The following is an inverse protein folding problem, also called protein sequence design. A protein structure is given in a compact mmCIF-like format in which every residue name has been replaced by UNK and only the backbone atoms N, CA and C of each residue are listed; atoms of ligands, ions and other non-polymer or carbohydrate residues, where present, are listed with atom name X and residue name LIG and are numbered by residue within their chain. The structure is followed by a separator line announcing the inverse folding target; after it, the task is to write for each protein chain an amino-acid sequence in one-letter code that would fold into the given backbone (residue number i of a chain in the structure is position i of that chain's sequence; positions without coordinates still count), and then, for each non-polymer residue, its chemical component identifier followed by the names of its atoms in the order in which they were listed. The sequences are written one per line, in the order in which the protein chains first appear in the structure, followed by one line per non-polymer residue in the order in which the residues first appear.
data_IF_060228386497
#
_entry.id   IF_060228386497
#
_cell.length_a   1.000
_cell.length_b   1.000
_cell.length_c   1.000
_cell.angle_alpha   90.00
_cell.angle_beta   90.00
_cell.angle_gamma   90.00
#
_symmetry.space_group_name_H-M   'P 1'
#
loop_
_entity.id
_entity.type
_entity.pdbx_description
1 polymer ?
#
# COMPACT_ATOMS: atom_id res chain seq x y z
N UNK A 1 -16.46 38.40 6.62
CA UNK A 1 -16.23 38.42 5.28
C UNK A 1 -14.81 37.73 4.68
N UNK A 2 -14.23 37.07 5.58
CA UNK A 2 -12.74 36.04 5.25
C UNK A 2 -12.85 34.81 4.85
N UNK A 3 -13.90 33.79 5.37
CA UNK A 3 -13.75 32.40 4.63
C UNK A 3 -13.99 31.89 3.90
N UNK A 4 -14.59 32.34 3.07
CA UNK A 4 -15.05 32.13 1.29
C UNK A 4 -13.44 32.38 0.26
N UNK A 5 -13.16 33.68 0.81
CA UNK A 5 -11.63 33.84 -0.08
C UNK A 5 -10.36 32.83 0.00
N UNK A 6 -10.46 31.97 1.43
CA UNK A 6 -9.78 30.99 1.62
C UNK A 6 -9.95 29.94 1.17
N UNK A 7 -11.02 29.55 1.00
CA UNK A 7 -11.66 27.94 0.21
C UNK A 7 -11.46 28.39 -0.97
N UNK A 8 -11.72 29.45 -1.53
CA UNK A 8 -11.36 29.75 -3.41
C UNK A 8 -9.93 29.65 -3.27
N UNK A 9 -8.88 29.69 -2.68
CA UNK A 9 -7.62 30.04 -3.11
C UNK A 9 -7.15 28.39 -2.57
N UNK A 10 -7.37 27.69 -1.63
CA UNK A 10 -6.98 26.15 -2.23
C UNK A 10 -7.46 25.00 -3.09
N UNK A 11 -8.61 26.08 -3.13
CA UNK A 11 -9.37 25.13 -4.36
C UNK A 11 -8.52 25.45 -5.69
N UNK A 12 -8.42 26.93 -6.17
CA UNK A 12 -6.96 26.93 -7.12
C UNK A 12 -5.67 26.02 -7.17
N UNK A 13 -4.92 25.59 -5.89
CA UNK A 13 -3.86 25.24 -5.53
C UNK A 13 -4.39 23.53 -5.54
N UNK A 14 -5.34 23.13 -5.52
CA UNK A 14 -5.88 21.67 -5.96
C UNK A 14 -5.93 21.50 -7.20
N UNK A 15 -6.26 22.25 -7.96
CA UNK A 15 -6.39 22.47 -9.37
C UNK A 15 -5.21 21.76 -10.11
N UNK A 16 -4.14 22.87 -9.79
CA UNK A 16 -2.94 22.64 -10.16
C UNK A 16 -2.00 21.48 -10.34
N UNK A 17 -2.75 20.33 -9.38
CA UNK A 17 -1.94 19.15 -8.55
C UNK A 17 -1.89 18.17 -10.16
N UNK A 18 -0.71 18.33 -10.59
CA UNK A 18 -0.43 16.97 -11.53
C UNK A 18 -0.91 15.42 -11.23
N UNK A 19 -1.67 15.06 -11.27
CA UNK A 19 -1.52 13.88 -10.84
C UNK A 19 -1.57 12.47 -11.87
N UNK A 20 -1.07 12.99 -12.97
CA UNK A 20 -0.78 12.11 -14.08
C UNK A 20 0.14 10.60 -13.51
N UNK A 21 0.85 10.45 -12.55
CA UNK A 21 1.71 9.88 -12.35
C UNK A 21 0.77 8.58 -11.47
N UNK A 22 -0.05 9.65 -10.45
CA UNK A 22 -0.86 8.17 -9.88
C UNK A 22 -2.14 7.64 -10.21
N UNK A 23 -2.67 8.47 -11.85
CA UNK A 23 -3.31 7.52 -12.70
C UNK A 23 -2.63 6.41 -13.24
N UNK A 24 -1.55 6.68 -13.83
CA UNK A 24 -0.41 5.89 -14.50
C UNK A 24 -0.47 5.01 -13.89
N UNK A 25 -0.23 4.70 -12.76
CA UNK A 25 0.03 3.87 -11.31
C UNK A 25 -1.27 2.98 -11.24
N UNK A 26 -2.22 3.61 -11.48
CA UNK A 26 -3.51 2.93 -10.77
C UNK A 26 -4.13 2.18 -12.52
N UNK A 27 -3.07 2.26 -13.42
CA UNK A 27 -3.56 1.70 -14.58
C UNK A 27 -2.26 0.63 -15.15
N UNK A 28 -1.25 0.34 -14.33
CA UNK A 28 -0.50 -0.27 -14.22
C UNK A 28 -0.67 -2.16 -14.84
N UNK A 29 -0.16 -2.87 -15.32
CA UNK A 29 -0.70 -4.16 -14.94
C UNK A 29 -0.21 -4.61 -13.20
N UNK A 30 -1.11 -5.73 -12.88
CA UNK A 30 -0.73 -6.90 -11.82
C UNK A 30 -1.38 -7.96 -11.86
N UNK A 31 -0.13 -8.38 -12.15
CA UNK A 31 -0.44 -10.07 -12.38
C UNK A 31 -0.13 -11.15 -11.37
N UNK A 32 -0.88 -12.34 -11.36
CA UNK A 32 -0.94 -12.97 -9.83
C UNK A 32 -0.98 -14.26 -10.46
N UNK A 33 0.24 -15.19 -10.17
CA UNK A 33 0.32 -16.76 -11.16
C UNK A 33 -0.79 -17.26 -9.55
N UNK A 34 -1.27 -18.23 -9.74
CA UNK A 34 -2.06 -19.40 -8.88
C UNK A 34 -1.64 -20.63 -9.34
N UNK A 35 -0.96 -21.21 -8.52
CA UNK A 35 -0.96 -22.87 -8.75
C UNK A 35 -0.96 -23.52 -7.41
N UNK A 36 -1.39 -24.89 -7.55
CA UNK A 36 -1.90 -26.02 -6.48
C UNK A 36 -2.81 -26.90 -7.16
N UNK A 37 -3.25 -27.66 -6.29
CA UNK A 37 -4.71 -28.39 -7.02
C UNK A 37 -5.86 -27.60 -6.73
N UNK A 38 -6.88 -28.11 -7.57
CA UNK A 38 -8.12 -27.56 -8.08
C UNK A 38 -9.07 -26.93 -6.87
N UNK A 39 -8.97 -28.27 -5.97
CA UNK A 39 -10.22 -28.46 -5.10
C UNK A 39 -10.42 -27.98 -3.52
N UNK A 40 -9.23 -27.36 -3.61
CA UNK A 40 -9.33 -27.30 -1.87
C UNK A 40 -8.18 -26.23 -1.47
N UNK A 41 -7.52 -24.79 -2.78
CA UNK A 41 -6.67 -24.13 -2.23
C UNK A 41 -7.08 -22.94 -3.28
N UNK A 42 -7.01 -23.17 -4.66
CA UNK A 42 -6.80 -21.97 -6.19
C UNK A 42 -8.18 -21.54 -5.94
N UNK A 43 -9.58 -21.87 -6.05
CA UNK A 43 -10.63 -21.38 -6.03
C UNK A 43 -11.11 -20.79 -4.89
N UNK A 44 -10.47 -20.92 -3.29
CA UNK A 44 -10.82 -20.46 -2.12
C UNK A 44 -10.13 -18.87 -2.43
N UNK A 45 -8.83 -18.96 -2.73
CA UNK A 45 -7.95 -17.80 -3.07
C UNK A 45 -8.18 -17.02 -3.74
N UNK A 46 -8.50 -17.46 -5.14
CA UNK A 46 -9.26 -16.67 -6.31
C UNK A 46 -10.47 -16.05 -5.62
N UNK A 47 -11.37 -16.50 -5.17
CA UNK A 47 -12.60 -15.66 -4.13
C UNK A 47 -12.35 -14.69 -3.12
N UNK A 48 -11.60 -15.17 -2.63
CA UNK A 48 -10.57 -14.33 -1.44
C UNK A 48 -10.00 -13.04 -2.15
N UNK A 49 -9.10 -12.99 -3.09
CA UNK A 49 -8.95 -11.91 -4.09
C UNK A 49 -10.08 -11.26 -4.64
N UNK A 50 -11.07 -11.88 -5.30
CA UNK A 50 -12.24 -11.41 -6.07
C UNK A 50 -13.07 -10.65 -5.32
N UNK A 51 -13.56 -10.76 -4.00
CA UNK A 51 -14.43 -10.62 -3.13
C UNK A 51 -14.34 -9.30 -2.15
N UNK A 52 -15.17 -8.27 -2.34
CA UNK A 52 -14.86 -6.79 -2.01
C UNK A 52 -16.09 -6.31 -1.83
N UNK A 53 -15.67 -4.85 -1.82
CA UNK A 53 -16.97 -3.90 -2.02
C UNK A 53 -17.06 -3.65 -3.60
N UNK A 54 -17.80 -3.74 -4.43
CA UNK A 54 -18.66 -3.68 -5.38
C UNK A 54 -19.41 -2.08 -6.09
N UNK A 55 -18.83 -1.19 -5.00
CA UNK A 55 -19.64 0.43 -6.03
C UNK A 55 -19.12 0.56 -6.91
N UNK A 56 -18.09 0.43 -7.26
CA UNK A 56 -16.93 0.48 -8.69
C UNK A 56 -16.84 -1.01 -9.17
N UNK A 57 -16.95 -0.92 -10.04
CA UNK A 57 -16.47 -2.90 -11.04
C UNK A 57 -14.94 -2.83 -10.66
N UNK A 58 -15.12 -4.31 -11.04
CA UNK A 58 -13.24 -4.42 -10.45
C UNK A 58 -12.68 -4.69 -12.22
N UNK A 59 -11.89 -3.90 -12.70
CA UNK A 59 -10.77 -4.32 -13.30
C UNK A 59 -10.83 -5.90 -13.58
N UNK A 60 -10.74 -6.45 -14.88
CA UNK A 60 -10.85 -7.84 -15.16
C UNK A 60 -9.52 -8.44 -14.33
N UNK A 61 -9.45 -9.23 -13.79
CA UNK A 61 -8.59 -9.74 -12.50
C UNK A 61 -7.54 -10.65 -13.70
N UNK A 62 -5.99 -10.08 -13.18
CA UNK A 62 -5.12 -10.65 -14.32
C UNK A 62 -4.05 -12.13 -13.81
N UNK A 63 -5.49 -12.95 -13.40
CA UNK A 63 -4.81 -14.73 -12.70
C UNK A 63 -4.57 -15.30 -13.99
N UNK A 64 -3.29 -16.11 -13.78
CA UNK A 64 -3.01 -16.80 -14.23
C UNK A 64 -2.98 -18.41 -13.10
N UNK A 65 -3.81 -19.33 -13.90
CA UNK A 65 -4.09 -20.56 -13.31
C UNK A 65 -3.34 -21.71 -13.52
N UNK A 66 -1.95 -22.07 -13.26
CA UNK A 66 -1.03 -23.29 -13.38
C UNK A 66 -1.58 -24.45 -12.31
N UNK A 67 -1.76 -25.14 -13.12
CA UNK A 67 -2.11 -26.61 -12.94
C UNK A 67 -0.52 -27.17 -12.33
N UNK A 68 -0.71 -28.28 -11.26
CA UNK A 68 0.76 -29.27 -10.95
C UNK A 68 0.46 -30.22 -11.84
N UNK A 69 1.69 -30.98 -12.27
CA UNK A 69 3.03 -30.89 -11.73
C UNK A 69 3.18 -29.76 -12.91
N UNK A 70 3.98 -28.46 -12.35
CA UNK A 70 4.93 -27.63 -13.26
C UNK A 70 5.68 -28.02 -14.74
N UNK A 71 5.28 -27.76 -15.67
CA UNK A 71 5.61 -28.18 -16.89
C UNK A 71 6.35 -26.82 -17.00
N UNK A 72 7.46 -27.34 -17.99
CA UNK A 72 8.34 -26.54 -18.88
C UNK A 72 8.04 -25.15 -19.79
N UNK A 73 6.88 -25.36 -20.37
CA UNK A 73 6.55 -24.09 -21.15
C UNK A 73 5.45 -23.09 -19.72
N UNK A 74 4.93 -23.26 -19.18
CA UNK A 74 4.20 -22.78 -18.02
C UNK A 74 5.50 -22.12 -16.95
N UNK A 75 6.70 -22.46 -16.90
CA UNK A 75 7.51 -21.75 -16.17
C UNK A 75 7.78 -21.00 -16.90
N UNK A 76 7.73 -20.38 -18.38
CA UNK A 76 8.24 -19.52 -18.85
C UNK A 76 7.74 -18.04 -18.70
N UNK A 77 6.21 -18.31 -18.49
CA UNK A 77 5.14 -17.51 -18.17
C UNK A 77 4.90 -17.18 -17.15
N UNK A 78 5.47 -17.25 -16.15
CA UNK A 78 5.59 -17.17 -14.61
C UNK A 78 6.94 -15.96 -14.26
N UNK A 79 7.45 -15.53 -15.70
CA UNK A 79 8.70 -14.31 -15.82
C UNK A 79 7.84 -12.89 -16.08
N UNK A 80 6.80 -13.16 -16.14
CA UNK A 80 5.36 -11.98 -16.77
C UNK A 80 4.38 -12.06 -15.65
N UNK A 81 5.03 -12.54 -14.27
CA UNK A 81 3.45 -12.20 -13.36
C UNK A 81 4.37 -11.49 -12.32
N UNK A 82 3.58 -10.79 -11.64
CA UNK A 82 4.19 -9.76 -10.21
C UNK A 82 4.19 -10.52 -8.71
N UNK A 83 3.40 -11.60 -8.50
CA UNK A 83 3.41 -12.29 -7.39
C UNK A 83 3.08 -13.84 -7.79
N UNK A 84 3.53 -14.95 -7.20
CA UNK A 84 3.29 -16.42 -7.39
C UNK A 84 2.69 -16.54 -6.31
N UNK A 85 1.56 -17.21 -6.18
CA UNK A 85 0.87 -17.58 -5.11
C UNK A 85 0.70 -19.24 -4.77
N UNK A 86 1.55 -20.12 -4.49
CA UNK A 86 1.39 -21.37 -4.07
C UNK A 86 0.71 -22.13 -2.91
N UNK A 87 -0.65 -22.46 -3.60
CA UNK A 87 -1.96 -23.34 -2.95
C UNK A 87 -1.44 -24.51 -1.94
N UNK A 88 -1.61 -24.44 -0.55
CA UNK A 88 -1.12 -26.15 0.01
C UNK A 88 -2.55 -26.40 0.55
N UNK A 89 -2.33 -27.05 1.13
CA UNK A 89 -3.78 -28.07 2.42
C UNK A 89 -3.01 -28.70 3.61
N UNK A 90 -3.27 -28.15 4.47
CA UNK A 90 -2.34 -28.16 5.98
C UNK A 90 -2.94 -29.93 6.07
N UNK A 91 -3.96 -30.55 5.67
CA UNK A 91 -4.56 -31.60 6.08
C UNK A 91 -4.19 -32.56 5.68
N UNK A 92 -3.29 -32.41 4.44
CA UNK A 92 -2.26 -33.37 3.60
C UNK A 92 -0.78 -33.25 3.48
N UNK A 93 -0.03 -34.66 3.88
CA UNK A 93 1.16 -34.09 3.27
C UNK A 93 1.59 -33.65 1.79
N UNK A 94 2.62 -33.45 2.09
CA UNK A 94 3.22 -32.43 0.96
C UNK A 94 3.40 -33.07 -0.47
N UNK A 95 2.46 -33.40 -1.57
CA UNK A 95 3.00 -34.43 -2.78
C UNK A 95 4.18 -33.89 -3.23
N UNK A 96 4.61 -35.10 -4.05
CA UNK A 96 5.97 -34.70 -4.78
C UNK A 96 5.94 -33.64 -6.40
N UNK A 97 5.06 -33.47 -6.39
CA UNK A 97 4.62 -32.44 -7.43
C UNK A 97 4.58 -30.75 -6.90
N UNK A 98 3.71 -30.29 -5.45
CA UNK A 98 4.22 -29.84 -4.91
C UNK A 98 5.04 -29.31 -4.57
N UNK A 99 5.62 -30.30 -3.78
CA UNK A 99 7.67 -30.24 -3.49
C UNK A 99 8.25 -29.91 -5.18
N UNK A 100 8.12 -30.10 -5.67
CA UNK A 100 9.31 -29.92 -7.29
C UNK A 100 8.99 -28.22 -7.31
N UNK A 101 7.06 -28.39 -7.30
CA UNK A 101 6.48 -26.97 -7.88
C UNK A 101 7.92 -25.80 -6.51
N UNK A 102 7.48 -26.03 -5.68
CA UNK A 102 8.04 -25.48 -4.04
C UNK A 102 9.50 -25.10 -4.73
N UNK A 103 10.64 -26.26 -5.13
CA UNK A 103 11.83 -25.90 -5.25
C UNK A 103 12.60 -25.38 -6.51
N UNK A 104 11.16 -25.40 -7.53
CA UNK A 104 11.38 -24.33 -8.79
C UNK A 104 11.02 -23.10 -8.90
N UNK A 105 10.24 -22.58 -8.19
CA UNK A 105 9.59 -21.62 -7.70
C UNK A 105 10.23 -20.93 -6.83
N UNK A 106 11.13 -21.31 -5.81
CA UNK A 106 11.58 -20.49 -4.75
C UNK A 106 13.22 -19.90 -4.82
N UNK A 107 13.32 -20.41 -6.66
CA UNK A 107 14.80 -19.64 -7.09
C UNK A 107 14.48 -18.70 -8.22
N UNK A 108 13.25 -18.62 -8.84
CA UNK A 108 12.49 -17.43 -9.42
C UNK A 108 12.64 -16.45 -8.87
N UNK A 109 12.96 -14.94 -9.70
CA UNK A 109 13.61 -13.91 -8.90
C UNK A 109 12.04 -13.35 -8.89
N UNK A 110 11.13 -14.11 -9.08
CA UNK A 110 9.11 -13.75 -8.75
C UNK A 110 8.98 -13.90 -7.17
N UNK A 111 8.55 -12.80 -6.98
CA UNK A 111 7.77 -13.15 -5.22
C UNK A 111 7.01 -14.15 -5.15
N UNK A 112 7.39 -15.31 -3.74
CA UNK A 112 6.85 -16.15 -4.01
C UNK A 112 6.00 -16.25 -2.81
N UNK A 113 4.13 -16.11 -2.50
CA UNK A 113 3.51 -16.04 -0.97
C UNK A 113 3.14 -17.66 -1.57
N UNK A 114 3.48 -18.88 0.10
CA UNK A 114 2.84 -19.81 0.47
C UNK A 114 1.15 -19.78 1.32
N UNK A 115 0.56 -20.13 0.27
CA UNK A 115 -0.96 -19.82 1.03
C UNK A 115 -1.53 -20.87 1.79
N UNK A 116 -1.40 -21.91 2.46
CA UNK A 116 -2.23 -22.40 3.45
C UNK A 116 -3.09 -22.38 3.34
N UNK A 117 -4.49 -23.36 3.47
CA UNK A 117 -5.73 -23.90 3.82
C UNK A 117 -5.08 -24.68 4.95
N UNK A 118 -5.01 -24.25 6.15
CA UNK A 118 -5.02 -24.43 7.60
C UNK A 118 -4.29 -23.61 8.72
N UNK A 119 -4.04 -24.07 9.66
CA UNK A 119 -3.24 -23.26 10.98
C UNK A 119 -1.91 -23.66 11.15
N UNK A 120 -1.62 -24.75 10.33
CA UNK A 120 -0.03 -25.12 9.91
C UNK A 120 0.85 -25.18 8.42
N UNK A 121 1.59 -25.30 8.37
CA UNK A 121 2.47 -26.07 7.21
C UNK A 121 2.12 -27.39 7.28
N UNK A 122 2.00 -27.73 5.91
CA UNK A 122 1.86 -29.29 5.49
C UNK A 122 3.17 -30.10 6.06
N UNK A 123 2.89 -31.44 6.26
CA UNK A 123 3.72 -31.97 6.59
C UNK A 123 4.85 -33.04 5.66
N UNK A 124 6.29 -32.59 5.50
CA UNK A 124 6.71 -32.65 4.43
C UNK A 124 7.54 -34.18 4.82
N UNK A 125 7.30 -35.13 4.30
CA UNK A 125 8.01 -36.99 4.07
C UNK A 125 9.59 -36.53 4.28
N UNK A 126 9.72 -35.48 3.35
CA UNK A 126 11.22 -35.04 3.25
C UNK A 126 11.97 -33.64 3.95
N UNK A 127 12.67 -34.40 5.55
CA UNK A 127 12.89 -33.29 6.18
C UNK A 127 13.96 -32.34 6.17
N UNK A 128 14.89 -32.23 5.15
CA UNK A 128 16.21 -31.45 4.64
C UNK A 128 14.97 -30.05 4.00
N UNK A 129 14.46 -30.05 3.71
CA UNK A 129 13.99 -29.05 2.88
C UNK A 129 12.44 -28.26 3.82
N UNK A 130 12.20 -28.95 4.87
CA UNK A 130 10.32 -28.32 5.54
C UNK A 130 11.29 -26.89 6.15
N UNK A 131 12.71 -26.97 6.59
CA UNK A 131 13.09 -25.36 7.05
C UNK A 131 13.11 -23.88 6.41
N UNK A 132 12.98 -24.42 4.62
CA UNK A 132 13.64 -23.95 3.52
C UNK A 132 11.72 -23.45 3.82
N UNK A 133 10.88 -23.93 3.45
CA UNK A 133 9.60 -24.03 3.47
C UNK A 133 8.92 -23.21 4.69
N UNK A 134 9.30 -23.07 5.91
CA UNK A 134 9.12 -22.64 6.75
C UNK A 134 9.33 -20.81 6.49
N UNK A 135 10.96 -20.55 6.34
CA UNK A 135 11.70 -19.65 6.03
C UNK A 135 10.69 -18.75 4.83
N UNK A 136 10.09 -19.64 4.17
CA UNK A 136 9.65 -18.43 3.03
C UNK A 136 8.18 -18.34 3.46
N UNK A 137 7.52 -16.78 2.93
CA UNK A 137 6.64 -15.81 3.37
C UNK A 137 5.43 -17.09 2.88
N UNK A 138 4.49 -17.11 3.99
CA UNK A 138 3.72 -17.89 4.31
C UNK A 138 2.34 -16.81 4.87
N UNK A 139 1.33 -17.27 4.35
CA UNK A 139 0.12 -16.79 4.91
C UNK A 139 -1.13 -18.39 5.37
N UNK A 140 -1.33 -18.52 6.91
CA UNK A 140 -2.06 -19.68 7.07
C UNK A 140 -3.29 -18.92 7.40
N UNK A 141 -4.60 -19.93 6.38
CA UNK A 141 -6.06 -19.69 6.27
C UNK A 141 -6.46 -20.61 7.32
N UNK A 142 -6.91 -19.80 8.39
CA UNK A 142 -7.54 -20.76 9.09
C UNK A 142 -9.10 -21.50 8.96
N UNK A 143 -9.45 -22.84 8.36
CA UNK A 143 -10.86 -22.78 7.85
C UNK A 143 -12.15 -22.59 8.84
N UNK A 144 -11.48 -22.36 10.12
CA UNK A 144 -12.64 -21.94 11.61
C UNK A 144 -12.62 -20.39 11.32
N UNK A 145 -12.33 -19.60 10.74
CA UNK A 145 -11.76 -18.19 10.93
C UNK A 145 -13.24 -17.69 9.65
N UNK A 146 -13.15 -16.44 10.35
CA UNK A 146 -14.85 -15.30 9.34
C UNK A 146 -13.84 -15.43 8.12
N UNK A 147 -14.53 -15.53 6.64
CA UNK A 147 -14.37 -15.01 5.61
C UNK A 147 -13.78 -13.90 5.68
N UNK A 148 -13.79 -12.73 6.14
CA UNK A 148 -13.33 -11.54 6.64
C UNK A 148 -12.00 -11.56 7.22
N UNK A 149 -11.86 -12.33 7.92
CA UNK A 149 -10.38 -12.49 8.50
C UNK A 149 -9.42 -12.92 7.40
N UNK A 150 -10.06 -14.20 6.67
CA UNK A 150 -9.00 -14.75 6.23
C UNK A 150 -8.74 -14.48 4.93
N UNK A 151 -9.72 -13.14 4.42
CA UNK A 151 -9.45 -12.42 3.18
C UNK A 151 -8.20 -11.04 3.62
N UNK A 152 -8.80 -10.63 5.38
CA UNK A 152 -7.85 -9.47 5.47
C UNK A 152 -6.14 -9.70 6.06
N UNK A 153 -6.08 -11.30 5.91
CA UNK A 153 -4.85 -12.08 6.32
C UNK A 153 -4.17 -12.13 4.88
N UNK A 154 -4.85 -12.93 4.14
CA UNK A 154 -4.52 -12.81 2.22
C UNK A 154 -4.18 -11.84 2.03
N UNK A 155 -4.91 -10.36 2.00
CA UNK A 155 -4.51 -9.27 1.28
C UNK A 155 -2.94 -8.64 1.74
N UNK A 156 -3.23 -8.75 3.73
CA UNK A 156 -1.98 -8.66 4.12
C UNK A 156 -0.73 -8.38 3.06
N UNK A 157 -0.82 -10.30 3.47
CA UNK A 157 0.75 -11.24 2.77
C UNK A 157 0.93 -11.16 1.20
N UNK A 158 -0.13 -10.77 0.68
CA UNK A 158 -0.03 -10.17 -0.87
C UNK A 158 0.52 -8.67 -1.05
N UNK A 159 0.19 -7.85 0.14
CA UNK A 159 0.63 -6.38 -0.45
C UNK A 159 1.96 -6.24 0.53
N UNK A 160 2.60 -7.24 1.03
CA UNK A 160 3.95 -7.16 1.93
C UNK A 160 4.69 -7.36 1.02
N UNK A 161 4.56 -8.22 -0.31
CA UNK A 161 5.38 -9.20 -1.40
C UNK A 161 4.69 -8.54 -3.04
N UNK A 162 3.77 -7.45 -3.19
CA UNK A 162 3.88 -7.04 -4.08
C UNK A 162 4.54 -5.86 -3.95
N UNK A 163 4.85 -5.30 -5.31
CA UNK A 163 5.78 -3.65 -5.77
C UNK A 163 4.86 -2.86 -4.90
N UNK A 164 5.08 -1.96 -4.10
CA UNK A 164 4.13 -0.64 -3.67
C UNK A 164 3.22 0.35 -4.49
N UNK A 165 4.43 0.21 -6.15
CA UNK A 165 4.30 0.76 -6.81
C UNK A 165 3.25 0.40 -7.48
N UNK A 166 1.95 -1.27 -7.49
CA UNK A 166 1.47 -1.60 -8.15
C UNK A 166 -0.17 -1.76 -7.08
N UNK A 167 0.05 -0.85 -5.76
CA UNK A 167 -0.97 -1.26 -4.89
C UNK A 167 -2.57 -1.23 -5.09
N UNK A 168 -2.22 -0.22 -5.86
CA UNK A 168 -3.42 1.13 -6.47
C UNK A 168 -4.11 0.27 -7.62
N UNK A 169 -3.41 -0.63 -8.59
CA UNK A 169 -3.69 -1.17 -9.57
C UNK A 169 -4.35 -2.52 -9.47
N UNK A 170 -3.46 -3.28 -8.42
CA UNK A 170 -4.07 -4.55 -7.53
C UNK A 170 -5.04 -4.07 -7.07
N UNK A 171 -5.67 -3.25 -5.87
CA UNK A 171 -7.08 -3.21 -5.26
C UNK A 171 -7.87 -2.92 -6.44
N UNK A 172 -7.34 -2.18 -7.84
CA UNK A 172 -8.35 -2.02 -8.82
C UNK A 172 -8.88 -3.22 -9.62
N UNK A 173 -7.90 -4.40 -9.44
CA UNK A 173 -8.48 -5.61 -10.30
C UNK A 173 -8.91 -6.58 -9.05
N UNK A 174 -8.20 -6.76 -7.80
CA UNK A 174 -8.48 -7.51 -6.67
C UNK A 174 -9.42 -6.79 -5.59
N UNK A 175 -10.90 -7.22 -5.43
CA UNK A 175 -11.50 -6.18 -4.90
C UNK A 175 -11.11 -6.42 -3.05
N UNK A 176 -11.03 -7.94 -3.04
CA UNK A 176 -9.89 -8.13 -1.69
C UNK A 176 -9.11 -7.89 -1.19
N UNK A 177 -8.15 -6.80 -2.67
CA UNK A 177 -7.21 -6.25 -1.78
C UNK A 177 -7.76 -4.38 -1.34
N UNK A 178 -8.65 -4.07 -1.37
CA UNK A 178 -9.81 -2.96 -1.52
C UNK A 178 -9.03 -2.12 -0.55
N UNK A 179 -9.66 -2.64 0.90
CA UNK A 179 -9.42 -2.19 2.05
C UNK A 179 -8.39 -1.94 2.97
N UNK A 180 -7.44 -3.02 2.32
CA UNK A 180 -5.74 -3.33 3.15
C UNK A 180 -5.08 -2.23 2.29
N UNK A 181 -5.35 -1.93 1.33
CA UNK A 181 -4.40 -1.24 0.39
C UNK A 181 -5.06 0.16 0.85
N UNK A 182 -6.58 0.45 0.96
CA UNK A 182 -6.61 1.94 1.94
C UNK A 182 -6.42 2.15 2.84
N UNK A 183 -6.40 0.79 4.01
CA UNK A 183 -5.48 1.17 5.19
C UNK A 183 -3.80 1.62 5.58
N UNK A 184 -3.53 0.92 4.51
CA UNK A 184 -1.97 1.20 4.11
C UNK A 184 -1.81 2.90 3.92
N UNK A 185 -2.47 3.24 2.97
CA UNK A 185 -2.48 4.69 2.21
C UNK A 185 -3.01 5.35 3.43
N UNK A 186 -4.19 5.03 4.16
CA UNK A 186 -4.46 6.49 5.11
C UNK A 186 -3.46 6.41 6.31
N UNK A 187 -2.33 5.22 6.86
CA UNK A 187 -2.06 5.18 8.05
C UNK A 187 -0.72 5.73 7.40
N UNK A 188 -0.02 5.65 5.79
CA UNK A 188 1.18 6.02 5.67
C UNK A 188 1.63 7.36 5.45
N UNK A 189 -0.44 8.00 4.55
CA UNK A 189 -0.10 9.00 4.62
C UNK A 189 -0.60 10.20 5.84
N UNK A 190 -1.21 9.45 6.88
CA UNK A 190 -1.20 10.41 7.78
C UNK A 190 -0.18 10.51 9.02
N UNK A 191 1.19 8.97 8.74
CA UNK A 191 2.29 9.09 9.26
C UNK A 191 3.26 10.18 8.85
N UNK A 192 2.99 10.35 7.44
CA UNK A 192 3.91 11.40 6.58
C UNK A 192 3.41 13.01 7.28
N UNK A 193 2.06 12.91 7.11
CA UNK A 193 1.63 14.32 7.29
C UNK A 193 2.12 14.57 9.24
N UNK A 194 2.15 13.89 9.61
CA UNK A 194 3.00 13.86 11.18
C UNK A 194 4.04 14.47 11.38
N UNK A 195 4.90 13.80 10.66
CA UNK A 195 6.08 13.83 10.38
C UNK A 195 6.63 15.15 9.37
N UNK A 196 6.03 15.54 8.72
CA UNK A 196 6.00 16.97 8.34
C UNK A 196 5.84 17.79 9.06
N UNK A 197 4.38 17.76 9.91
CA UNK A 197 4.15 18.94 10.78
C UNK A 197 5.05 18.69 11.71
N UNK A 198 6.07 17.83 12.08
CA UNK A 198 7.15 17.82 13.47
C UNK A 198 8.19 18.48 13.08
N UNK A 199 8.84 17.88 11.71
CA UNK A 199 9.53 18.80 11.16
C UNK A 199 9.77 20.21 10.70
N UNK A 200 8.66 20.74 10.50
CA UNK A 200 8.31 22.32 10.17
C UNK A 200 8.03 23.04 11.42
N UNK A 201 7.17 22.11 12.51
CA UNK A 201 6.95 22.78 13.63
C UNK A 201 8.52 23.18 14.55
N UNK A 202 9.68 22.01 14.24
CA UNK A 202 11.19 22.40 14.87
C UNK A 202 11.72 24.36 14.85
N UNK A 203 11.55 24.63 13.73
CA UNK A 203 12.27 25.93 14.01
C UNK A 203 11.36 27.06 14.54
N UNK A 204 9.62 26.68 14.18
CA UNK A 204 8.54 27.69 14.96
C UNK A 204 8.45 27.43 16.40
N UNK A 205 9.30 26.81 16.85
CA UNK A 205 9.82 26.42 18.66
C UNK A 205 10.75 27.56 19.32
N UNK A 206 11.77 28.49 18.36
CA UNK A 206 12.58 29.29 18.24
C UNK A 206 11.96 30.36 18.47
N UNK A 207 11.97 30.94 19.38
CA UNK A 207 11.48 32.33 19.66
C UNK A 207 11.83 33.44 18.71
N UNK A 208 12.74 33.03 18.13
CA UNK A 208 13.66 34.52 17.56
C UNK A 208 12.90 34.42 16.08
N UNK A 209 12.27 33.26 15.43
CA UNK A 209 12.09 33.05 14.88
C UNK A 209 10.69 33.49 14.01
N UNK A 210 10.08 33.48 15.12
CA UNK A 210 8.22 34.40 15.16
C UNK A 210 7.61 33.82 13.54
N UNK A 211 7.46 32.64 13.50
CA UNK A 211 7.07 31.83 12.19
C UNK A 211 5.58 31.95 12.02
N UNK A 212 4.37 32.20 12.36
CA UNK A 212 2.95 31.77 12.88
C UNK A 212 2.92 30.57 11.45
N UNK A 213 2.11 29.79 12.48
CA UNK A 213 1.46 28.13 11.61
C UNK A 213 1.72 28.95 10.14
N UNK A 214 2.81 28.54 9.02
CA UNK A 214 2.79 28.68 7.97
C UNK A 214 2.24 28.40 6.96
N UNK A 215 0.81 29.57 6.31
CA UNK A 215 0.03 28.95 5.62
C UNK A 215 0.63 27.70 4.49
N UNK A 216 2.01 27.48 4.20
CA UNK A 216 2.41 26.54 3.29
C UNK A 216 2.56 25.57 3.84
N UNK A 217 2.14 25.29 5.62
CA UNK A 217 2.19 24.14 6.13
C UNK A 217 0.65 23.37 5.98
N UNK A 218 -0.28 24.50 5.50
CA UNK A 218 -1.49 24.06 5.47
C UNK A 218 -1.64 23.87 4.43
N UNK A 219 -1.40 24.87 2.99
CA UNK A 219 -1.24 24.28 2.00
C UNK A 219 -0.65 22.72 1.37
N UNK A 220 0.71 22.16 2.13
CA UNK A 220 1.74 20.91 1.86
C UNK A 220 -0.01 19.71 2.55
N UNK A 221 -0.18 20.13 3.57
CA UNK A 221 -0.85 18.66 3.83
C UNK A 221 -2.38 18.69 3.74
N UNK A 222 -2.65 19.66 2.93
CA UNK A 222 -4.11 19.94 2.20
C UNK A 222 -4.21 18.99 0.65
N UNK A 223 -2.62 19.32 0.18
CA UNK A 223 -2.47 18.44 -1.00
C UNK A 223 -2.76 17.34 -0.72
N UNK A 224 -1.90 16.77 0.06
CA UNK A 224 -1.62 15.48 0.65
C UNK A 224 -3.09 14.87 1.41
N UNK A 225 -3.67 15.16 1.58
CA UNK A 225 -4.90 14.74 1.92
C UNK A 225 -5.86 14.73 1.11
N UNK A 226 -6.01 15.36 -0.19
CA UNK A 226 -6.55 15.74 -1.67
C UNK A 226 -5.78 14.51 -2.06
N UNK A 227 -4.26 14.09 -2.54
CA UNK A 227 -3.93 13.23 -3.32
C UNK A 227 -4.60 11.99 -2.27
N UNK A 228 -4.31 11.75 -1.02
CA UNK A 228 -4.76 10.66 -0.18
C UNK A 228 -6.16 10.33 -0.93
N UNK A 229 -7.29 11.17 -0.80
CA UNK A 229 -8.33 11.31 -1.09
C UNK A 229 -8.79 10.18 -2.64
N UNK A 230 -7.63 10.74 -3.35
CA UNK A 230 -7.91 10.81 -4.88
C UNK A 230 -7.33 9.36 -5.03
N UNK A 231 -6.18 8.90 -4.68
CA UNK A 231 -5.45 7.30 -4.25
C UNK A 231 -6.82 6.32 -3.82
N UNK A 232 -7.01 6.75 -2.46
CA UNK A 232 -8.55 5.80 -2.49
C UNK A 232 -9.45 5.55 -3.23
N UNK A 233 -9.96 6.58 -3.89
CA UNK A 233 -10.54 6.74 -5.06
C UNK A 233 -10.49 6.11 -5.98
N UNK A 234 -9.35 5.74 -6.42
CA UNK A 234 -8.39 5.00 -7.50
C UNK A 234 -8.51 3.35 -7.04
N UNK A 235 -7.96 3.18 -5.87
CA UNK A 235 -8.19 2.08 -5.27
C UNK A 235 -9.29 1.57 -5.45
N UNK A 236 -9.95 1.98 -4.92
CA UNK A 236 -11.81 1.66 -4.82
C UNK A 236 -12.58 1.11 -6.10
N UNK A 237 -11.76 1.48 -7.29
CA UNK A 237 -12.36 1.55 -8.37
C UNK A 237 -12.62 2.72 -9.04
N UNK A 238 -12.96 3.78 -8.51
CA UNK A 238 -13.66 5.02 -9.13
C UNK A 238 -12.48 5.14 -10.25
N UNK A 239 -13.99 6.01 -11.56
CA UNK A 239 -12.99 6.52 -12.68
C UNK A 239 -13.55 8.13 -13.06
N UNK A 240 -12.94 8.77 -13.35
CA UNK A 240 -13.13 10.40 -13.46
C UNK A 240 -11.52 11.11 -13.21
N UNK A 241 -11.75 12.05 -13.21
CA UNK A 241 -10.50 13.04 -13.24
C UNK A 241 -10.83 13.54 -11.90
N UNK A 242 -9.30 14.17 -11.70
CA UNK A 242 -9.02 14.32 -9.82
C UNK A 242 -10.52 15.59 -9.66
N UNK A 243 -10.62 16.80 -10.52
CA UNK A 243 -11.10 17.45 -9.79
C UNK A 243 -12.88 17.45 -9.49
N UNK A 244 -13.58 16.09 -10.11
CA UNK A 244 -14.47 15.59 -10.18
C UNK A 244 -14.42 14.63 -8.79
N UNK A 245 -14.02 13.56 -9.10
CA UNK A 245 -13.83 12.80 -7.87
C UNK A 245 -13.49 14.20 -6.37
N UNK A 246 -12.31 14.69 -6.16
CA UNK A 246 -12.81 15.66 -5.02
C UNK A 246 -13.36 16.63 -4.90
N UNK A 247 -14.24 16.89 -5.81
CA UNK A 247 -15.90 17.63 -5.71
C UNK A 247 -16.95 16.37 -5.30
N UNK A 248 -16.88 15.60 -5.57
CA UNK A 248 -17.84 14.36 -4.62
C UNK A 248 -17.29 13.90 -3.66
N UNK A 249 -16.37 14.31 -2.68
CA UNK A 249 -15.41 14.36 -1.43
C UNK A 249 -16.62 15.70 -0.56
N UNK A 250 -16.34 16.83 -1.46
CA UNK A 250 -16.58 17.86 -0.48
C UNK A 250 -18.02 17.78 0.52
N UNK A 251 -19.15 17.15 0.10
CA UNK A 251 -20.41 16.79 1.64
C UNK A 251 -20.60 15.56 2.29
N UNK A 252 -18.87 14.84 2.03
CA UNK A 252 -18.72 13.56 2.47
C UNK A 252 -17.45 14.04 4.09
N UNK A 253 -16.28 14.75 3.44
CA UNK A 253 -15.18 15.23 4.39
C UNK A 253 -16.58 17.20 5.52
N UNK A 254 -17.33 17.03 4.73
CA UNK A 254 -18.68 17.51 5.89
C UNK A 254 -18.11 19.15 5.79
N UNK A 255 -18.43 19.51 4.81
CA UNK A 255 -18.57 21.23 4.69
C UNK A 255 -18.61 22.23 5.46
N UNK A 256 -17.14 22.32 5.87
CA UNK A 256 -16.10 22.65 7.22
C UNK A 256 -16.34 22.17 8.59
N UNK A 257 -17.10 21.37 8.86
CA UNK A 257 -17.44 20.96 10.33
C UNK A 257 -16.74 20.02 10.16
N UNK A 258 -15.63 19.31 9.80
CA UNK A 258 -14.39 18.83 10.29
C UNK A 258 -13.55 19.27 10.28
N UNK A 259 -13.17 20.49 9.54
CA UNK A 259 -12.21 21.56 9.87
C UNK A 259 -12.49 22.16 10.93
N UNK A 260 -14.06 22.89 11.44
CA UNK A 260 -14.20 23.38 12.36
C UNK A 260 -13.59 22.63 13.90
N UNK A 261 -14.13 21.65 13.89
CA UNK A 261 -13.56 20.83 14.84
C UNK A 261 -11.96 20.66 15.52
N UNK A 262 -11.08 19.85 14.07
CA UNK A 262 -9.80 20.46 13.95
C UNK A 262 -9.09 21.92 14.67
N UNK A 263 -10.14 22.69 13.62
CA UNK A 263 -9.48 24.09 13.99
C UNK A 263 -9.72 24.50 15.48
N UNK A 264 -10.85 24.05 16.27
CA UNK A 264 -11.29 23.86 17.76
C UNK A 264 -10.21 24.07 18.39
N UNK A 265 -9.62 22.16 18.37
CA UNK A 265 -8.69 21.36 18.74
C UNK A 265 -7.63 22.66 18.58
N UNK A 266 -6.96 23.26 17.83
CA UNK A 266 -6.04 23.87 17.10
C UNK A 266 -6.20 25.19 17.73
N UNK A 267 -7.29 25.96 18.27
CA UNK A 267 -7.32 27.05 18.78
C UNK A 267 -7.78 27.21 20.37
N UNK A 268 -7.73 26.29 20.60
CA UNK A 268 -7.77 25.77 22.25
C UNK A 268 -6.11 25.50 22.86
N UNK A 269 -5.09 25.48 21.63
CA UNK A 269 -3.77 25.79 21.78
C UNK A 269 -2.92 27.13 21.62
N UNK A 270 -2.76 27.48 23.04
CA UNK A 270 -1.72 28.65 22.92
C UNK A 270 -0.10 28.77 22.20
N UNK A 271 -0.05 29.79 21.95
CA UNK A 271 1.54 30.05 21.10
C UNK A 271 2.28 29.00 22.43
N UNK A 272 3.26 28.46 21.40
CA UNK A 272 4.20 27.18 22.29
C UNK A 272 3.90 26.52 23.04
N UNK A 273 2.57 25.71 22.78
CA UNK A 273 1.99 24.54 23.35
C UNK A 273 3.05 23.43 23.12
N UNK A 274 3.96 23.24 21.75
CA UNK A 274 4.79 22.07 21.67
C UNK A 274 3.96 21.50 20.56
N UNK A 275 5.64 21.08 20.15
CA UNK A 275 5.44 20.06 18.77
C UNK A 275 4.09 18.91 18.66
N UNK A 276 4.17 18.50 20.12
CA UNK A 276 3.56 17.05 20.31
C UNK A 276 1.74 17.45 19.62
N UNK A 277 0.88 18.36 20.17
CA UNK A 277 -0.40 18.22 19.42
C UNK A 277 -0.36 18.88 17.80
N UNK A 278 0.52 19.55 17.99
CA UNK A 278 0.64 20.02 16.03
C UNK A 278 0.57 18.17 15.42
N UNK A 279 2.18 17.46 15.71
CA UNK A 279 2.13 16.47 15.03
C UNK A 279 0.39 15.69 15.36
N UNK A 280 -0.15 15.79 16.41
CA UNK A 280 -0.80 14.72 16.52
C UNK A 280 -2.35 14.91 16.11
N UNK A 281 -2.74 16.47 15.52
CA UNK A 281 -3.35 17.05 14.94
C UNK A 281 -3.18 16.60 13.25
N UNK A 282 -1.93 17.10 12.75
CA UNK A 282 -1.95 16.63 11.40
C UNK A 282 -2.03 15.13 11.52
N UNK A 283 -1.56 14.22 11.54
CA UNK A 283 -1.79 12.85 11.71
C UNK A 283 -3.53 12.43 11.44
N UNK A 284 -4.34 12.75 12.82
CA UNK A 284 -5.57 12.69 12.92
C UNK A 284 -6.35 13.22 11.93
N UNK A 285 -5.88 14.41 11.34
CA UNK A 285 -7.03 15.32 10.43
C UNK A 285 -7.27 14.66 9.02
N UNK A 286 -5.72 13.72 8.92
CA UNK A 286 -5.33 12.92 7.87
C UNK A 286 -6.10 11.62 7.63
N UNK A 287 -5.88 11.32 8.82
CA UNK A 287 -6.76 9.72 9.24
C UNK A 287 -8.12 9.81 8.88
N UNK A 288 -8.50 10.52 9.21
CA UNK A 288 -10.03 10.81 9.75
C UNK A 288 -10.43 10.94 7.70
N UNK A 289 -9.83 12.49 7.13
CA UNK A 289 -9.84 12.12 5.83
C UNK A 289 -10.24 11.00 5.32
N UNK A 290 -8.93 10.15 5.40
CA UNK A 290 -8.93 8.96 4.55
C UNK A 290 -10.09 8.00 5.03
N UNK A 291 -10.32 8.11 6.53
CA UNK A 291 -11.38 7.08 6.33
C UNK A 291 -12.79 7.71 5.94
N UNK A 292 -13.53 9.33 5.72
CA UNK A 292 -14.33 9.37 5.25
C UNK A 292 -14.19 9.50 3.71
N UNK A 293 -13.46 9.45 3.02
CA UNK A 293 -13.24 9.33 1.69
C UNK A 293 -13.35 7.88 1.36
N UNK A 294 -12.95 6.63 1.99
CA UNK A 294 -12.91 4.96 1.84
C UNK A 294 -14.37 4.60 2.63
N UNK A 295 -14.96 5.33 3.14
CA UNK A 295 -16.79 5.22 3.63
C UNK A 295 -17.57 5.45 2.43
N UNK A 296 -17.09 6.11 1.28
CA UNK A 296 -17.90 6.92 0.79
C UNK A 296 -18.02 6.19 -0.83
N UNK A 297 -16.32 6.20 -0.85
CA UNK A 297 -15.99 5.18 -2.45
C UNK A 297 -16.51 3.96 -2.00
N UNK A 298 -16.50 3.25 -0.74
CA UNK A 298 -16.70 1.81 -0.27
C UNK A 298 -18.65 1.54 -0.52
N UNK A 299 -19.15 2.67 -0.10
CA UNK A 299 -20.59 2.21 0.55
C UNK A 299 -21.56 3.24 0.00
N UNK A 300 -20.90 4.78 -0.36
CA UNK A 300 -21.46 5.64 -0.86
C UNK A 300 -22.42 6.56 0.81
N UNK A 301 -21.56 6.29 1.50
CA UNK A 301 -22.00 6.47 3.25
C UNK A 301 -21.33 8.09 3.45
N UNK A 302 -22.34 8.63 4.33
CA UNK A 302 -21.66 10.25 4.86
C UNK A 302 -21.62 9.37 5.98
N UNK A 303 -20.25 9.88 7.05
CA UNK A 303 -19.88 9.55 8.09
C UNK A 303 -20.75 10.55 8.98
N UNK A 304 -21.74 10.23 10.09
CA UNK A 304 -22.29 10.66 10.63
C UNK A 304 -21.57 11.34 11.93
N UNK A 305 -22.18 12.78 12.30
CA UNK A 305 -21.07 13.54 13.49
C UNK A 305 -20.83 12.79 14.46
N UNK A 306 -21.63 12.04 15.20
CA UNK A 306 -21.67 11.06 15.86
C UNK A 306 -20.37 10.23 15.93
N UNK A 307 -20.20 9.30 14.79
CA UNK A 307 -19.45 8.42 14.54
C UNK A 307 -18.11 9.29 14.03
N UNK A 308 -18.10 10.64 13.54
CA UNK A 308 -16.94 11.77 12.93
C UNK A 308 -16.44 12.15 14.82
N UNK A 309 -17.00 12.13 15.17
CA UNK A 309 -16.70 12.76 16.54
C UNK A 309 -15.68 11.70 17.61
N UNK A 310 -15.91 10.42 17.02
CA UNK A 310 -15.68 9.09 17.98
C UNK A 310 -14.08 8.61 17.07
N UNK A 311 -14.26 9.08 15.72
CA UNK A 311 -13.14 8.74 15.15
C UNK A 311 -12.29 9.38 15.58
N UNK A 312 -12.07 11.01 15.36
CA UNK A 312 -11.56 11.72 15.39
C UNK A 312 -10.81 11.63 16.88
N UNK A 313 -11.72 11.51 17.90
CA UNK A 313 -11.20 10.71 19.66
C UNK A 313 -10.21 10.03 19.27
N UNK A 314 -10.43 8.83 18.61
CA UNK A 314 -9.37 8.02 18.51
C UNK A 314 -7.98 7.66 17.53
N UNK A 315 -8.39 8.68 16.74
CA UNK A 315 -7.38 9.43 15.87
C UNK A 315 -6.60 10.45 16.25
N UNK A 316 -6.67 11.18 17.39
CA UNK A 316 -6.16 12.23 18.05
C UNK A 316 -4.78 11.33 18.77
N UNK A 317 -5.74 10.31 19.66
CA UNK A 317 -4.78 9.55 20.37
C UNK A 317 -3.88 8.90 20.22
N UNK A 318 -4.30 7.94 18.99
CA UNK A 318 -2.88 7.31 17.90
C UNK A 318 -1.81 8.85 17.68
N UNK A 319 -2.76 9.61 16.91
CA UNK A 319 -1.39 10.57 16.89
C UNK A 319 -1.17 11.12 17.96
N UNK A 320 -1.14 11.09 18.97
CA UNK A 320 -0.35 11.61 20.04
C UNK A 320 0.60 10.42 20.45
N UNK A 321 0.60 8.96 20.69
CA UNK A 321 1.26 8.24 20.53
C UNK A 321 1.84 8.21 19.19
N UNK A 322 2.12 8.23 18.40
CA UNK A 322 3.20 8.34 17.30
C UNK A 322 3.89 9.79 17.31
N UNK A 323 3.21 10.73 18.10
CA UNK A 323 4.21 12.06 18.46
C UNK A 323 5.22 11.71 18.92
N UNK A 324 4.50 10.92 20.44
CA UNK A 324 5.26 10.60 21.58
C UNK A 324 6.71 9.85 20.92
N UNK A 325 6.38 9.01 19.68
CA UNK A 325 7.62 8.32 19.42
C UNK A 325 8.23 9.29 18.69
N UNK A 326 7.69 10.04 17.60
CA UNK A 326 8.75 10.51 16.93
C UNK A 326 9.58 11.94 17.48
N UNK A 327 9.20 12.17 18.83
CA UNK A 327 9.86 12.92 19.67
C UNK A 327 10.72 12.31 20.52
N UNK A 328 10.28 11.17 20.74
CA UNK A 328 11.70 10.43 21.85
C UNK A 328 12.33 9.79 20.96
N UNK A 329 11.97 9.42 19.64
CA UNK A 329 13.77 8.83 18.95
C UNK A 329 14.42 10.25 18.72
N UNK A 330 13.65 11.57 18.77
CA UNK A 330 15.07 12.74 18.58
C UNK A 330 15.57 12.82 19.90
N UNK A 331 15.25 12.65 21.32
CA UNK A 331 16.04 12.80 22.32
C UNK A 331 17.44 11.55 22.09
N UNK A 332 17.02 10.72 21.55
CA UNK A 332 18.26 9.89 21.67
C UNK A 332 18.93 9.90 20.36
N UNK A 333 18.86 10.82 19.12
CA UNK A 333 19.59 11.09 18.02
C UNK A 333 20.40 12.23 18.91
N UNK A 334 20.04 13.16 19.81
CA UNK A 334 20.75 13.94 20.22
C UNK A 334 21.61 13.80 21.17
N UNK A 335 22.08 12.54 21.88
CA UNK A 335 22.89 11.84 22.89
C UNK A 335 24.11 12.06 22.10
N UNK A 336 25.39 12.64 22.46
CA UNK A 336 26.49 12.66 21.46
C UNK A 336 27.01 10.66 21.66
N UNK A 337 27.08 10.56 21.99
CA UNK A 337 27.49 9.00 22.60
C UNK A 337 26.99 8.00 21.51
N UNK A 338 26.09 8.18 20.73
CA UNK A 338 25.43 7.17 19.82
C UNK A 338 25.73 7.49 18.44
N UNK A 339 27.52 7.81 18.13
CA UNK A 339 27.47 8.24 16.83
C UNK A 339 27.96 6.57 15.96
N UNK A 340 27.10 6.48 14.91
CA UNK A 340 26.91 5.02 14.02
C UNK A 340 25.97 5.06 13.16
N UNK A 341 25.08 5.72 13.18
CA UNK A 341 24.17 5.17 12.44
C UNK A 341 23.58 7.29 11.62
N UNK A 342 22.74 6.86 10.12
CA UNK A 342 22.94 8.09 9.19
C UNK A 342 22.09 8.81 10.36
N UNK A 343 21.98 10.29 10.45
CA UNK A 343 20.98 10.70 10.95
C UNK A 343 19.29 10.94 10.58
N UNK A 344 18.72 11.03 11.50
CA UNK A 344 17.41 11.05 11.38
C UNK A 344 16.97 11.83 9.68
N UNK A 345 17.28 12.98 9.79
CA UNK A 345 17.36 14.34 8.34
C UNK A 345 17.18 13.22 7.56
N UNK A 346 18.84 13.27 6.98
CA UNK A 346 18.72 11.89 6.33
C UNK A 346 18.39 11.11 5.91
N UNK A 347 17.76 10.31 6.77
CA UNK A 347 16.68 9.07 6.60
C UNK A 347 15.33 9.32 6.05
N UNK A 348 14.68 10.58 6.13
CA UNK A 348 13.60 11.70 6.10
C UNK A 348 14.04 12.21 4.58
N UNK A 349 14.76 12.52 3.97
CA UNK A 349 15.21 13.33 2.92
C UNK A 349 14.97 12.24 2.10
N UNK A 350 15.51 11.19 1.66
CA UNK A 350 15.61 9.77 1.00
C UNK A 350 13.86 9.39 0.74
N UNK A 351 13.39 9.61 1.90
CA UNK A 351 11.54 8.77 1.55
C UNK A 351 10.58 9.83 1.25
N UNK A 352 10.83 11.21 1.27
CA UNK A 352 10.18 12.60 1.04
C UNK A 352 10.41 13.07 -0.53
N UNK A 353 11.88 12.50 -0.87
CA UNK A 353 11.97 12.87 -2.23
C UNK A 353 11.58 12.01 -3.49
N UNK A 354 10.84 12.59 -4.51
CA UNK A 354 10.13 11.85 -5.36
C UNK A 354 10.72 11.66 -6.33
N UNK A 355 12.25 12.17 -6.25
CA UNK A 355 13.01 12.17 -7.46
C UNK A 355 13.38 10.74 -7.34
N UNK A 356 14.11 10.56 -6.35
CA UNK A 356 14.58 8.98 -5.60
C UNK A 356 13.61 7.96 -6.31
N UNK A 357 12.58 7.90 -5.78
CA UNK A 357 11.47 6.89 -6.49
C UNK A 357 11.42 6.59 -7.84
N UNK A 358 11.18 7.99 -8.41
CA UNK A 358 11.04 8.26 -9.52
C UNK A 358 12.47 7.13 -10.81
N UNK A 359 13.54 7.54 -9.86
CA UNK A 359 14.92 7.35 -10.51
C UNK A 359 15.11 5.33 -10.26
N UNK A 360 14.58 5.03 -9.47
CA UNK A 360 14.35 3.39 -8.80
C UNK A 360 13.51 2.67 -9.65
N UNK A 361 11.94 3.57 -10.14
CA UNK A 361 11.49 2.84 -10.81
C UNK A 361 11.98 3.12 -12.64
N UNK A 362 12.71 4.00 -13.08
CA UNK A 362 12.85 4.02 -14.71
C UNK A 362 14.30 2.82 -14.48
N UNK A 363 15.11 2.96 -13.67
CA UNK A 363 16.00 1.41 -13.40
C UNK A 363 15.69 0.09 -13.57
N UNK A 364 14.17 0.25 -13.18
CA UNK A 364 13.66 -1.25 -13.40
C UNK A 364 12.78 -1.06 -14.82
N UNK A 365 12.21 0.02 -14.91
CA UNK A 365 11.59 -0.36 -16.24
C UNK A 365 12.43 -0.18 -17.56
N UNK A 366 13.54 0.09 -17.84
CA UNK A 366 14.92 0.25 -18.65
C UNK A 366 15.33 -1.64 -19.08
N UNK A 367 14.99 -2.55 -18.22
CA UNK A 367 15.53 -3.77 -18.77
C UNK A 367 14.26 -4.42 -20.21
N UNK A 368 15.30 -4.34 -21.05
CA UNK A 368 14.77 -4.34 -22.10
C UNK A 368 15.06 -5.73 -22.34
N UNK A 369 14.50 -6.72 -22.87
CA UNK A 369 14.11 -8.73 -22.63
C UNK A 369 15.83 -8.30 -23.59
N UNK A 370 16.90 -9.24 -23.44
CA UNK A 370 17.67 -9.86 -23.62
C UNK A 370 17.62 -10.76 -24.85
N UNK A 371 17.39 -9.89 -26.35
CA UNK A 371 17.47 -10.68 -27.52
C UNK A 371 18.70 -12.19 -27.05
N UNK A 372 17.65 -13.40 -27.05
CA UNK A 372 18.42 -14.88 -27.46
C UNK A 372 18.84 -14.47 -28.55
N UNK A 373 20.58 -14.72 -28.27
CA UNK A 373 21.02 -15.20 -29.78
C UNK A 373 20.82 -15.91 -30.01
N UNK A 374 19.92 -16.53 -31.50
CA UNK A 374 20.03 -17.34 -32.48
C UNK A 374 21.07 -18.27 -32.32
N UNK A 375 21.64 -19.21 -31.42
CA UNK A 375 22.33 -20.21 -31.85
C UNK A 375 22.04 -20.70 -33.18
N UNK A 376 22.96 -20.17 -33.99
CA UNK A 376 23.19 -21.50 -35.64
C UNK A 376 23.47 -22.53 -35.73
N UNK A 377 22.52 -23.62 -35.99
CA UNK A 377 22.43 -24.90 -36.61
C UNK A 377 23.87 -25.27 -36.96
N UNK A 378 24.60 -26.29 -36.88
CA UNK A 378 25.53 -26.59 -37.70
C UNK A 378 25.37 -27.70 -38.37
N UNK A 379 25.97 -27.33 -39.65
CA UNK A 379 25.51 -27.59 -40.70
C UNK A 379 26.20 -29.21 -41.21
N UNK A 380 25.54 -30.05 -40.89
CA UNK A 380 26.21 -31.43 -41.01
C UNK A 380 26.16 -31.98 -43.07
N UNK A 381 27.61 -31.56 -43.27
CA UNK A 381 28.05 -31.54 -44.10
C UNK A 381 29.01 -33.25 -44.04
N UNK A 382 28.11 -34.46 -44.00
CA UNK A 382 28.54 -35.70 -44.84
C UNK A 382 29.06 -35.53 -45.80
N UNK A 383 30.24 -35.57 -46.76
CA UNK A 383 30.67 -35.92 -47.80
C UNK A 383 31.64 -36.95 -47.34
N UNK A 384 31.47 -38.29 -48.40
CA UNK A 384 32.78 -39.33 -48.88
C UNK A 384 31.55 -40.54 -48.71
N UNK A 385 31.69 -41.33 -50.55
CA UNK A 385 31.83 -41.91 -51.14
C UNK A 385 31.05 -43.59 -50.78
N UNK A 386 30.12 -43.45 -51.68
CA UNK A 386 30.47 -45.13 -52.53
C UNK A 386 29.30 -44.74 -53.71
#
# INVERSE_FOLDING_TARGET
MSRFSDVTNIWSTIKEIDVRDIRDQADLPCRIALLGHATFGRDLIMRLLTLGAQRFPARTPQVSIIDLPLGREQATDLNRVDLIVLTLDASQALSYDEFLAYEKLAILPVPLLIAVWGTNLPKSSESTHQADLQASPAVLLDPQAEPATQRKMLAKAVLELVPEALHIAAARRYPGLRSEVTNNLISSVSLSNATFAFTSGIPEMIPVLNLPLNAADMLVLTKNQALLAYRVALAMGAEGDFSAMIRELLPVVGGGFLWRQLARQLVGLIPGIGLLPKVAVAYAGTFVTGIAAWRWYERGELVSKAELQSLVKAALEEGRQRAKALIGNRKADDDPTASAKPSFRQRIGAVLNPKNWFKALRARLRRKPKSIQKTTEPTDQSNSAA
#
